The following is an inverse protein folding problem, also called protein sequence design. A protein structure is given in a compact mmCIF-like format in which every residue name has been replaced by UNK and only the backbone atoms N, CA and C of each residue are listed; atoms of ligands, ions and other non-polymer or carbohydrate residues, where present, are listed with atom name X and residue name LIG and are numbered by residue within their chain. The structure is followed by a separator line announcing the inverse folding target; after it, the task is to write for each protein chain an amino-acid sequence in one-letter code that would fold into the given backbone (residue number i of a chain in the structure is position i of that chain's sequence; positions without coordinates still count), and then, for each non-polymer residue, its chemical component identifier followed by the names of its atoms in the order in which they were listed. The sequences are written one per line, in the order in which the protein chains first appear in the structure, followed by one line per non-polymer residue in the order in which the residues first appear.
data_IF_649231785160
#
_entry.id   IF_649231785160
#
_cell.length_a   1.000
_cell.length_b   1.000
_cell.length_c   1.000
_cell.angle_alpha   90.00
_cell.angle_beta   90.00
_cell.angle_gamma   90.00
#
_symmetry.space_group_name_H-M   'P 1'
#
loop_
_entity.id
_entity.type
_entity.pdbx_description
1 polymer ?
#
# COMPACT_ATOMS: atom_id res chain seq x y z
N UNK A 1 -14.52 -6.66 2.70
CA UNK A 1 -13.09 -7.95 3.79
C UNK A 1 -12.24 -6.93 4.02
N UNK A 2 -12.11 -6.70 5.25
CA UNK A 2 -10.93 -6.24 6.12
C UNK A 2 -9.48 -6.29 5.43
N UNK A 3 -8.61 -5.49 4.78
CA UNK A 3 -7.57 -5.94 4.42
C UNK A 3 -6.85 -6.24 6.16
N UNK A 4 -6.12 -7.04 5.92
CA UNK A 4 -5.33 -7.96 7.38
C UNK A 4 -3.74 -7.83 6.45
N UNK A 5 -3.25 -6.93 7.38
CA UNK A 5 -1.36 -6.51 7.72
C UNK A 5 -1.02 -8.08 7.23
N UNK A 6 0.14 -7.84 6.33
CA UNK A 6 1.23 -8.81 6.16
C UNK A 6 1.86 -9.82 7.28
N UNK A 7 2.03 -9.08 8.64
CA UNK A 7 2.02 -9.66 9.77
C UNK A 7 0.89 -10.52 10.30
N UNK A 8 -0.22 -10.60 10.13
CA UNK A 8 -1.24 -11.76 10.37
C UNK A 8 -1.23 -12.73 9.55
N UNK A 9 -0.75 -12.53 8.59
CA UNK A 9 -0.76 -13.88 7.25
C UNK A 9 0.15 -14.68 7.59
N UNK A 10 1.61 -13.72 7.40
CA UNK A 10 3.20 -14.77 7.18
C UNK A 10 3.27 -15.53 8.64
N UNK A 11 3.90 -16.85 8.10
CA UNK A 11 4.25 -17.85 9.02
C UNK A 11 2.99 -18.42 9.82
N UNK A 12 2.00 -18.23 9.51
CA UNK A 12 1.10 -18.59 10.12
C UNK A 12 0.51 -20.15 9.18
N UNK A 13 0.25 -20.75 10.11
CA UNK A 13 0.17 -22.17 9.85
C UNK A 13 -1.47 -22.68 9.22
N UNK A 14 -2.09 -21.69 9.69
CA UNK A 14 -3.58 -21.67 9.33
C UNK A 14 -3.83 -20.99 8.02
N UNK A 15 -2.69 -20.17 7.54
CA UNK A 15 -2.78 -19.68 5.65
C UNK A 15 -1.78 -20.46 5.53
N UNK A 16 -1.84 -21.62 4.82
CA UNK A 16 -0.80 -22.07 4.13
C UNK A 16 -0.65 -21.74 2.69
N UNK A 17 -1.35 -21.17 1.71
CA UNK A 17 -1.64 -21.18 0.08
C UNK A 17 -0.54 -19.79 0.20
N UNK A 18 -1.05 -18.79 0.87
CA UNK A 18 -0.36 -17.70 0.55
C UNK A 18 1.40 -17.68 0.73
N UNK A 19 2.02 -18.76 1.98
CA UNK A 19 2.93 -18.42 2.66
C UNK A 19 4.32 -18.08 1.27
N UNK A 20 4.11 -19.35 0.33
CA UNK A 20 5.43 -19.05 -0.84
C UNK A 20 5.31 -17.89 -1.45
N UNK A 21 4.31 -16.49 -1.93
CA UNK A 21 4.10 -15.51 -2.67
C UNK A 21 4.80 -14.50 -1.56
N UNK A 22 3.99 -15.04 -0.51
CA UNK A 22 4.58 -13.29 0.60
C UNK A 22 5.81 -13.46 1.07
N UNK A 23 6.52 -14.84 0.94
CA UNK A 23 7.96 -15.02 1.32
C UNK A 23 8.68 -14.25 0.11
N UNK A 24 8.64 -14.48 -1.21
CA UNK A 24 9.14 -14.13 -2.26
C UNK A 24 9.04 -12.14 -2.10
N UNK A 25 7.92 -11.32 -1.76
CA UNK A 25 7.69 -10.65 -1.96
C UNK A 25 8.19 -9.50 -0.84
N UNK A 26 8.09 -10.51 0.44
CA UNK A 26 9.33 -9.96 1.75
C UNK A 26 10.50 -9.85 1.94
N UNK A 27 11.21 -11.29 0.56
CA UNK A 27 12.64 -10.96 0.00
C UNK A 27 12.96 -10.40 -1.10
N UNK A 28 12.52 -9.32 -1.55
CA UNK A 28 12.36 -8.79 -2.91
C UNK A 28 12.50 -9.61 -3.93
N UNK A 29 12.19 -10.58 -4.25
CA UNK A 29 12.01 -11.35 -5.56
C UNK A 29 13.48 -12.00 -5.57
N UNK A 30 14.75 -12.45 -4.41
CA UNK A 30 15.43 -12.54 -4.12
C UNK A 30 15.39 -14.30 -4.15
N UNK A 31 16.13 -15.13 -5.38
CA UNK A 31 15.88 -16.33 -5.22
C UNK A 31 17.06 -16.81 -5.13
N UNK A 32 17.86 -17.57 -4.27
CA UNK A 32 16.69 -18.49 -3.44
C UNK A 32 16.76 -16.80 -2.05
N UNK A 33 16.09 -16.80 -1.21
CA UNK A 33 15.80 -15.52 -0.38
C UNK A 33 16.67 -16.45 0.91
N UNK A 34 17.77 -15.27 1.21
CA UNK A 34 18.89 -15.92 1.96
C UNK A 34 18.37 -15.18 3.75
N UNK A 35 16.82 -14.45 3.55
CA UNK A 35 16.80 -14.05 4.64
C UNK A 35 15.68 -15.12 5.47
N UNK A 36 15.89 -15.69 6.73
CA UNK A 36 15.06 -16.00 8.04
C UNK A 36 13.68 -15.73 8.53
N UNK A 37 13.25 -16.23 8.69
CA UNK A 37 11.59 -16.03 8.60
C UNK A 37 11.57 -14.96 10.31
N UNK A 38 12.32 -14.94 10.85
CA UNK A 38 12.27 -13.98 11.61
C UNK A 38 12.46 -12.56 11.63
N UNK A 39 13.53 -12.47 10.33
CA UNK A 39 13.73 -11.18 9.90
C UNK A 39 12.84 -10.89 8.14
N UNK A 40 11.63 -11.95 7.69
CA UNK A 40 11.14 -11.77 7.04
C UNK A 40 9.82 -11.16 7.87
N UNK A 41 9.15 -11.64 9.28
CA UNK A 41 8.37 -11.44 9.72
C UNK A 41 8.49 -9.93 10.60
N UNK A 42 9.57 -9.18 10.66
CA UNK A 42 9.88 -7.96 11.03
C UNK A 42 9.92 -6.82 9.64
N UNK A 43 9.63 -7.32 8.73
CA UNK A 43 9.70 -6.94 7.16
C UNK A 43 7.72 -6.65 7.04
N UNK A 44 7.01 -7.77 7.63
CA UNK A 44 6.06 -7.62 7.91
C UNK A 44 4.98 -6.71 7.84
N UNK A 45 5.66 -5.98 9.16
CA UNK A 45 4.76 -5.18 10.12
C UNK A 45 4.43 -3.83 9.11
N UNK A 46 3.18 -3.39 9.65
CA UNK A 46 2.72 -2.64 8.83
C UNK A 46 2.82 -2.47 7.28
N UNK A 47 2.79 -3.41 6.31
CA UNK A 47 2.67 -3.94 5.39
C UNK A 47 1.05 -4.43 4.89
N UNK A 48 0.70 -3.81 3.74
CA UNK A 48 -0.69 -4.05 3.09
C UNK A 48 -0.76 -4.56 1.83
N UNK A 49 -1.47 -5.53 1.41
CA UNK A 49 -1.96 -5.61 -0.06
C UNK A 49 -2.50 -4.44 -0.64
N UNK A 50 -1.79 -4.11 -1.94
CA UNK A 50 -2.15 -2.92 -2.45
C UNK A 50 -3.01 -3.36 -3.59
N UNK A 51 -4.28 -2.39 -3.03
CA UNK A 51 -5.54 -2.96 -3.87
C UNK A 51 -6.09 -1.92 -5.18
N UNK A 52 -6.83 -2.75 -6.23
CA UNK A 52 -6.72 -2.11 -6.85
C UNK A 52 -7.24 -0.69 -7.35
N UNK A 53 -7.59 0.33 -8.08
CA UNK A 53 -8.13 1.79 -8.30
C UNK A 53 -9.10 1.75 -8.85
N UNK A 54 -9.69 0.52 -9.02
CA UNK A 54 -10.95 0.77 -10.23
C UNK A 54 -12.40 0.93 -9.04
N UNK A 55 -13.33 1.13 -9.55
CA UNK A 55 -14.23 1.84 -9.08
C UNK A 55 -14.03 2.38 -7.40
N UNK A 56 -12.97 3.33 -7.11
CA UNK A 56 -12.99 4.27 -6.36
C UNK A 56 -13.94 5.58 -5.54
N UNK A 57 -14.29 5.93 -6.70
CA UNK A 57 -15.41 6.68 -5.85
C UNK A 57 -16.83 5.95 -5.29
N UNK A 58 -16.79 4.25 -5.64
CA UNK A 58 -17.57 3.90 -4.69
C UNK A 58 -17.43 3.21 -3.50
N UNK A 59 -15.77 3.47 -2.43
CA UNK A 59 -15.41 2.65 -2.15
C UNK A 59 -15.04 3.33 -0.82
N UNK A 60 -15.27 4.89 -0.52
CA UNK A 60 -14.98 5.72 0.63
C UNK A 60 -15.89 4.91 1.59
N UNK A 61 -14.88 4.71 2.69
CA UNK A 61 -13.40 5.74 3.07
C UNK A 61 -12.67 4.82 2.94
N UNK A 62 -11.76 5.49 2.62
CA UNK A 62 -10.38 5.02 2.21
C UNK A 62 -9.09 4.24 2.91
N UNK A 63 -8.33 3.48 2.53
CA UNK A 63 -7.48 3.23 3.38
C UNK A 63 -7.50 1.78 3.81
N UNK A 64 -6.60 0.83 4.62
CA UNK A 64 -7.11 -0.33 5.34
C UNK A 64 -7.68 0.02 6.47
N UNK A 65 -7.98 1.43 6.83
CA UNK A 65 -8.35 1.56 8.56
C UNK A 65 -9.38 2.36 8.01
N UNK A 66 -10.28 3.57 6.58
CA UNK A 66 -10.89 3.83 6.45
C UNK A 66 -10.57 5.16 6.99
N UNK A 67 -9.69 5.46 7.30
CA UNK A 67 -8.80 7.14 7.78
C UNK A 67 -9.41 8.20 6.55
N UNK A 68 -9.79 8.16 5.57
CA UNK A 68 -9.43 8.96 4.90
C UNK A 68 -10.93 8.88 3.68
N UNK A 69 -11.89 9.90 4.24
CA UNK A 69 -13.41 10.76 3.23
C UNK A 69 -12.84 10.83 1.81
N UNK A 70 -12.25 11.41 1.47
CA UNK A 70 -11.93 11.85 -0.07
C UNK A 70 -10.28 11.31 -0.50
N UNK A 71 -10.39 11.71 -1.91
CA UNK A 71 -9.50 11.21 -2.99
C UNK A 71 -8.75 12.12 -2.55
N UNK A 72 -8.82 13.02 -2.65
CA UNK A 72 -8.39 14.67 -2.25
C UNK A 72 -7.37 14.04 -0.96
N UNK A 73 -8.01 13.90 -0.47
CA UNK A 73 -6.86 13.54 1.07
C UNK A 73 -5.49 12.82 1.00
N UNK A 74 -6.22 11.66 -0.01
CA UNK A 74 -5.10 10.58 -0.33
C UNK A 74 -4.52 11.11 -0.98
N UNK A 75 -4.47 12.14 -2.13
CA UNK A 75 -3.34 12.33 -3.04
C UNK A 75 -2.19 13.52 -2.43
N UNK A 76 -3.19 14.39 -1.07
CA UNK A 76 -2.23 14.93 -0.43
C UNK A 76 -1.29 14.32 0.39
N UNK A 77 -2.05 13.26 1.09
CA UNK A 77 -1.34 12.27 2.41
C UNK A 77 -0.01 11.75 1.40
N UNK A 78 -0.14 10.84 0.23
CA UNK A 78 1.02 10.86 -0.38
C UNK A 78 2.28 11.49 -1.06
N UNK A 79 1.85 13.10 -1.15
CA UNK A 79 2.50 14.04 -1.03
C UNK A 79 3.32 14.63 0.21
N UNK A 80 2.74 14.30 1.28
CA UNK A 80 3.38 14.40 2.54
C UNK A 80 4.35 13.60 3.12
N UNK A 81 3.39 11.98 2.42
CA UNK A 81 4.70 11.18 3.26
C UNK A 81 5.28 10.96 1.72
N UNK A 82 5.57 11.36 0.92
CA UNK A 82 7.06 11.37 0.00
C UNK A 82 7.94 12.27 0.73
N UNK A 83 7.63 13.56 1.14
CA UNK A 83 8.44 14.61 1.69
C UNK A 83 8.83 14.10 3.25
N UNK A 84 8.31 13.41 3.74
CA UNK A 84 8.90 12.33 5.39
C UNK A 84 9.71 11.50 4.64
N UNK A 85 9.06 10.19 3.76
CA UNK A 85 10.24 9.50 3.07
C UNK A 85 11.55 10.47 2.87
N UNK A 86 11.61 10.69 2.05
CA UNK A 86 13.15 11.83 1.52
C UNK A 86 13.65 12.22 2.54
N UNK A 87 13.33 12.40 3.71
CA UNK A 87 13.76 13.02 5.17
C UNK A 87 13.82 11.77 6.12
N UNK A 88 13.64 10.78 5.88
CA UNK A 88 13.88 9.33 6.56
C UNK A 88 13.48 9.75 7.91
N UNK A 89 12.04 10.17 7.89
CA UNK A 89 11.28 10.44 9.25
C UNK A 89 9.96 9.10 9.27
N UNK A 90 9.92 8.32 8.28
CA UNK A 90 8.96 7.25 8.16
C UNK A 90 9.80 5.63 8.85
N UNK A 91 9.11 5.34 9.95
CA UNK A 91 9.32 3.95 10.50
C UNK A 91 9.72 2.58 9.55
N UNK A 92 8.24 2.40 8.45
CA UNK A 92 7.98 1.08 7.93
C UNK A 92 7.73 2.18 6.16
N UNK A 93 8.26 2.90 5.93
CA UNK A 93 8.29 3.35 4.34
C UNK A 93 8.43 2.77 3.36
N UNK A 94 8.21 2.83 2.36
CA UNK A 94 8.22 2.32 1.28
C UNK A 94 9.15 2.60 0.22
N UNK A 95 10.54 2.74 0.11
CA UNK A 95 11.40 3.11 -0.41
C UNK A 95 11.03 4.01 -1.78
N UNK A 96 9.94 3.48 -2.44
CA UNK A 96 9.55 3.85 -4.06
C UNK A 96 8.78 5.27 -3.17
N UNK A 97 8.19 5.50 -1.99
CA UNK A 97 7.58 7.04 -1.56
C UNK A 97 8.69 8.24 -2.47
N UNK A 98 10.16 7.88 -1.88
CA UNK A 98 10.51 8.79 -2.22
C UNK A 98 10.57 9.40 -3.83
N UNK A 99 10.46 8.69 -4.69
CA UNK A 99 10.16 9.36 -5.94
C UNK A 99 8.74 9.94 -6.21
N UNK A 100 7.69 9.84 -5.50
CA UNK A 100 6.75 10.47 -5.71
C UNK A 100 7.12 12.12 -5.85
N UNK A 101 6.69 13.12 -6.73
CA UNK A 101 7.15 14.12 -7.42
C UNK A 101 5.65 15.05 -7.81
N UNK A 102 4.56 14.40 -6.94
CA UNK A 102 3.23 15.24 -6.99
C UNK A 102 3.88 16.95 -6.27
N UNK A 103 2.95 17.70 -7.29
CA UNK A 103 2.75 18.73 -6.54
C UNK A 103 1.00 18.87 -5.75
N UNK A 104 0.97 19.93 -5.29
CA UNK A 104 -0.69 20.58 -4.85
C UNK A 104 -1.76 20.92 -6.10
N UNK A 105 -0.70 21.03 -7.34
CA UNK A 105 -1.50 21.41 -8.49
C UNK A 105 -1.52 20.27 -9.73
N UNK A 106 -1.07 18.95 -9.04
CA UNK A 106 -1.34 17.69 -9.72
C UNK A 106 -2.59 16.82 -9.02
N UNK A 107 -3.67 17.72 -7.86
CA UNK A 107 -4.41 17.03 -6.85
C UNK A 107 -5.43 16.67 -8.11
N UNK A 108 -6.11 17.97 -8.60
CA UNK A 108 -7.37 17.77 -9.24
C UNK A 108 -6.90 16.91 -10.34
N UNK A 109 -5.77 16.87 -11.30
CA UNK A 109 -6.02 15.81 -12.60
C UNK A 109 -6.31 14.66 -12.82
N UNK A 110 -5.18 14.33 -11.33
CA UNK A 110 -4.89 13.23 -10.48
C UNK A 110 -6.22 12.10 -10.12
N UNK A 111 -6.85 12.92 -9.30
CA UNK A 111 -8.53 12.65 -8.96
C UNK A 111 -9.63 12.30 -10.07
N UNK A 112 -9.32 13.58 -10.97
CA UNK A 112 -10.01 13.47 -12.44
C UNK A 112 -9.94 12.03 -12.93
N UNK A 113 -8.28 11.79 -13.22
CA UNK A 113 -7.82 10.25 -13.47
C UNK A 113 -8.67 9.13 -13.16
N UNK A 114 -8.13 8.98 -11.45
CA UNK A 114 -8.69 7.86 -10.52
C UNK A 114 -10.34 7.89 -10.86
N UNK A 115 -11.21 9.47 -10.87
CA UNK A 115 -12.55 9.45 -10.85
C UNK A 115 -12.96 8.45 -12.65
N UNK A 116 -12.32 8.69 -13.43
CA UNK A 116 -12.70 7.83 -14.86
C UNK A 116 -12.17 6.10 -14.84
N UNK A 117 -11.77 5.62 -13.69
CA UNK A 117 -11.53 4.14 -13.36
C UNK A 117 -12.62 3.55 -12.85
N UNK A 118 -13.67 4.32 -12.99
CA UNK A 118 -15.09 3.56 -11.98
C UNK A 118 -16.16 3.15 -13.38
N UNK A 119 -16.26 2.13 -13.61
CA UNK A 119 -17.35 1.44 -14.47
C UNK A 119 -18.98 2.60 -14.20
N UNK A 120 -19.47 2.12 -15.46
CA UNK A 120 -20.76 3.18 -15.25
C UNK A 120 -21.75 2.08 -15.35
N UNK A 121 -22.49 1.52 -13.99
CA UNK A 121 -23.35 0.98 -13.51
C UNK A 121 -24.56 1.26 -14.07
N UNK A 122 -24.82 0.92 -15.61
CA UNK A 122 -26.42 1.35 -16.14
C UNK A 122 -27.04 0.16 -15.88
#
# INVERSE_FOLDING_TARGET
MTDLGVWNVFANPDMPNPQAKIRTILCDDRVPCPLSDATLLDRAIARFKTTGLRDLSHSAPYMHNGNFATLNDIVDFYIRVSGQSRAGTLRNGAVQLQGIALTTGDIAPLVAFLKSLNEDYQ
#
